data_IF_896859532492
#
_entry.id   IF_896859532492
#
_cell.length_a   1.000
_cell.length_b   1.000
_cell.length_c   1.000
_cell.angle_alpha   90.00
_cell.angle_beta   90.00
_cell.angle_gamma   90.00
#
_symmetry.space_group_name_H-M   'P 1'
#
loop_
_entity.id
_entity.type
_entity.pdbx_description
1 polymer ?
#
# COMPACT_ATOMS: atom_id res chain seq x y z
N UNK A 1 12.48 21.02 -3.44
CA UNK A 1 11.33 20.48 -2.16
C UNK A 1 10.05 21.77 -2.77
N UNK A 2 9.11 20.93 -2.89
CA UNK A 2 7.62 21.74 -3.17
C UNK A 2 6.90 20.79 -3.95
N UNK A 3 5.77 20.36 -2.94
CA UNK A 3 4.32 20.10 -3.34
C UNK A 3 3.55 20.40 -4.51
N UNK A 4 3.95 19.73 -5.69
CA UNK A 4 3.43 19.53 -7.11
C UNK A 4 1.80 19.74 -7.20
N UNK A 5 0.93 19.80 -6.25
CA UNK A 5 -0.67 19.86 -6.03
C UNK A 5 -1.04 19.43 -4.59
N UNK A 6 -2.05 20.16 -4.45
CA UNK A 6 -3.03 19.51 -3.25
C UNK A 6 -4.38 19.83 -3.55
N UNK A 7 -5.12 18.10 -3.22
CA UNK A 7 -6.36 18.19 -3.86
C UNK A 7 -7.12 18.17 -2.62
N UNK A 8 -8.21 19.30 -2.76
CA UNK A 8 -9.41 19.25 -1.59
C UNK A 8 -9.70 18.05 -1.35
N UNK A 9 -10.50 17.18 -0.18
CA UNK A 9 -11.47 16.50 0.29
C UNK A 9 -12.80 17.11 -0.54
N UNK A 10 -13.58 16.38 -1.54
CA UNK A 10 -14.66 16.70 -2.41
C UNK A 10 -15.39 15.44 -2.33
N UNK A 11 -16.60 15.75 -1.36
CA UNK A 11 -17.79 15.07 -1.98
C UNK A 11 -18.46 14.79 -2.53
N UNK A 12 -18.40 13.72 -3.38
CA UNK A 12 -18.58 13.35 -4.74
C UNK A 12 -20.18 12.59 -4.49
N UNK A 13 -21.62 12.75 -5.22
CA UNK A 13 -22.48 12.04 -4.74
C UNK A 13 -22.26 10.15 -5.59
N UNK A 14 -22.42 9.40 -5.05
CA UNK A 14 -22.54 7.89 -4.74
C UNK A 14 -22.47 7.67 -6.73
N UNK A 15 -21.96 7.39 -8.01
CA UNK A 15 -22.40 7.19 -8.71
C UNK A 15 -23.41 6.14 -8.82
N UNK A 16 -24.63 6.32 -9.72
CA UNK A 16 -26.00 5.37 -9.41
C UNK A 16 -25.44 4.03 -10.59
N UNK A 17 -25.39 3.28 -9.82
CA UNK A 17 -24.56 1.71 -10.30
C UNK A 17 -25.48 1.01 -11.22
N UNK A 18 -24.67 1.21 -12.51
CA UNK A 18 -25.09 0.10 -13.87
C UNK A 18 -25.79 -1.09 -12.46
N UNK A 19 -26.41 -1.89 -12.88
CA UNK A 19 -27.28 -2.72 -12.51
C UNK A 19 -26.45 -3.56 -11.05
N UNK A 20 -26.79 -4.29 -10.19
CA UNK A 20 -26.46 -5.14 -9.56
C UNK A 20 -26.03 -6.47 -10.35
N UNK A 21 -24.08 -6.33 -10.79
CA UNK A 21 -24.02 -7.35 -10.70
C UNK A 21 -23.94 -8.70 -9.83
N UNK A 22 -24.73 -9.18 -9.91
CA UNK A 22 -24.80 -10.42 -9.18
C UNK A 22 -23.59 -11.27 -8.89
N UNK A 23 -23.39 -10.93 -7.45
CA UNK A 23 -21.66 -11.10 -6.61
C UNK A 23 -22.17 -13.22 -6.70
N UNK A 24 -21.44 -13.23 -8.13
CA UNK A 24 -21.52 -14.83 -8.56
C UNK A 24 -20.65 -15.67 -7.23
N UNK A 25 -20.53 -16.90 -6.46
CA UNK A 25 -20.03 -17.42 -5.53
C UNK A 25 -18.64 -17.71 -5.76
N UNK A 26 -18.26 -17.46 -6.26
CA UNK A 26 -16.77 -17.31 -6.51
C UNK A 26 -15.91 -16.81 -5.52
N UNK A 27 -14.78 -17.69 -5.48
CA UNK A 27 -14.09 -17.28 -3.81
C UNK A 27 -13.90 -15.70 -3.96
N UNK A 28 -13.60 -15.55 -3.28
CA UNK A 28 -12.89 -14.19 -2.80
C UNK A 28 -11.88 -13.80 -3.87
N UNK A 29 -12.28 -12.99 -5.25
CA UNK A 29 -11.08 -12.79 -5.98
C UNK A 29 -10.33 -11.99 -5.48
N UNK A 30 -8.87 -11.00 -4.65
CA UNK A 30 -8.47 -10.12 -4.30
C UNK A 30 -8.89 -8.85 -5.04
N UNK A 31 -10.04 -8.59 -6.07
CA UNK A 31 -10.10 -7.71 -6.37
C UNK A 31 -11.74 -7.13 -6.65
N UNK A 32 -12.32 -7.72 -5.70
CA UNK A 32 -13.90 -7.63 -5.43
C UNK A 32 -14.03 -5.95 -5.76
N UNK A 33 -13.47 -5.59 -4.85
CA UNK A 33 -13.25 -3.95 -4.90
C UNK A 33 -12.99 -3.04 -5.60
N UNK A 34 -11.65 -3.44 -6.46
CA UNK A 34 -11.71 -3.22 -8.18
C UNK A 34 -12.64 -3.10 -9.44
N UNK A 35 -13.38 -4.30 -9.02
CA UNK A 35 -14.49 -4.03 -10.18
C UNK A 35 -15.53 -3.34 -9.63
N UNK A 36 -15.66 -2.92 -8.16
CA UNK A 36 -16.93 -1.72 -7.38
C UNK A 36 -15.99 -0.59 -7.90
N UNK A 37 -14.92 -0.41 -7.79
CA UNK A 37 -13.95 1.06 -7.84
C UNK A 37 -13.96 1.45 -9.46
N UNK A 38 -13.71 0.46 -10.52
CA UNK A 38 -13.93 0.32 -11.84
C UNK A 38 -12.10 0.03 -11.97
N UNK A 39 -11.13 0.02 -10.97
CA UNK A 39 -9.62 0.02 -11.07
C UNK A 39 -9.66 -1.46 -11.77
N UNK A 40 -10.20 -2.03 -11.78
CA UNK A 40 -10.49 -3.37 -13.14
C UNK A 40 -9.87 -2.96 -14.31
N UNK A 41 -11.18 -2.29 -14.75
CA UNK A 41 -11.19 -1.53 -16.74
C UNK A 41 -10.32 -0.73 -16.38
N UNK A 42 -9.82 -0.01 -15.69
CA UNK A 42 -8.62 0.93 -15.59
C UNK A 42 -7.42 0.34 -15.56
N UNK A 43 -6.85 -1.18 -15.22
CA UNK A 43 -5.99 -1.60 -15.18
C UNK A 43 -5.57 -2.51 -16.19
N UNK A 44 -6.78 -3.02 -17.05
CA UNK A 44 -7.49 -3.23 -18.37
C UNK A 44 -6.67 -2.92 -19.39
N UNK A 45 -7.19 -1.67 -19.57
CA UNK A 45 -7.20 -1.03 -20.43
C UNK A 45 -5.98 0.03 -20.54
N UNK A 46 -5.29 0.03 -19.50
CA UNK A 46 -3.85 0.93 -19.42
C UNK A 46 -3.14 0.00 -18.14
N UNK A 47 -2.55 -0.99 -19.30
CA UNK A 47 -1.86 -1.98 -18.26
C UNK A 47 -0.44 -1.38 -17.61
N UNK A 48 -0.27 -0.01 -18.10
CA UNK A 48 1.32 0.61 -18.26
C UNK A 48 1.00 1.11 -17.22
N UNK A 49 -0.31 1.71 -16.47
CA UNK A 49 -1.16 2.31 -15.25
C UNK A 49 -0.42 2.12 -13.87
N UNK A 50 0.69 1.33 -14.01
CA UNK A 50 0.82 0.62 -12.39
C UNK A 50 1.71 1.69 -11.19
N UNK A 51 1.67 3.19 -11.47
CA UNK A 51 2.16 3.99 -10.93
C UNK A 51 3.79 3.99 -10.78
N UNK A 52 4.27 3.30 -11.58
CA UNK A 52 5.91 2.83 -11.98
C UNK A 52 6.58 4.57 -11.59
N UNK A 53 8.21 4.78 -10.70
CA UNK A 53 8.48 6.14 -10.64
C UNK A 53 7.53 6.65 -9.32
N UNK A 54 6.70 5.76 -9.08
CA UNK A 54 5.89 6.97 -7.78
C UNK A 54 6.32 6.80 -6.50
N UNK A 55 6.44 7.46 -5.95
CA UNK A 55 6.79 7.34 -4.29
C UNK A 55 5.46 7.55 -3.61
N UNK A 56 4.76 6.82 -2.91
CA UNK A 56 3.98 6.49 -1.78
C UNK A 56 4.12 6.60 -0.56
N UNK A 57 3.70 7.65 0.06
CA UNK A 57 4.47 7.89 1.51
C UNK A 57 3.24 7.26 2.52
N UNK A 58 3.43 6.64 3.37
CA UNK A 58 1.82 5.44 4.31
C UNK A 58 2.69 6.12 5.70
N UNK A 59 1.61 6.95 6.64
CA UNK A 59 2.02 7.28 7.67
C UNK A 59 0.98 6.38 8.50
N UNK A 60 1.56 5.48 9.11
CA UNK A 60 0.21 4.73 9.91
C UNK A 60 1.66 3.47 10.91
N UNK A 61 1.09 2.62 11.41
CA UNK A 61 1.73 1.95 12.22
C UNK A 61 3.44 1.07 11.47
N UNK A 62 3.26 1.65 10.59
CA UNK A 62 4.77 0.77 9.84
C UNK A 62 4.36 0.31 8.59
N UNK A 63 5.39 -0.57 7.57
CA UNK A 63 5.22 -1.25 6.55
C UNK A 63 6.25 -2.76 7.03
N UNK A 64 5.59 -3.60 7.07
CA UNK A 64 6.09 -4.87 6.74
C UNK A 64 6.96 -4.64 5.88
N UNK A 65 8.20 -4.33 5.46
CA UNK A 65 8.65 -4.45 4.17
C UNK A 65 9.27 -5.48 3.60
N UNK A 66 9.75 -6.86 4.67
CA UNK A 66 9.61 -8.01 4.16
C UNK A 66 8.84 -9.11 3.56
N UNK A 67 7.46 -8.39 3.50
CA UNK A 67 6.23 -8.94 2.96
C UNK A 67 6.18 -9.20 1.49
N UNK A 68 6.02 -10.43 0.77
CA UNK A 68 6.35 -10.50 -0.69
C UNK A 68 5.84 -9.52 -1.53
N UNK A 69 4.71 -9.26 -0.55
CA UNK A 69 3.53 -8.58 -1.77
C UNK A 69 3.96 -7.03 -1.86
N UNK A 70 5.26 -6.32 -1.49
CA UNK A 70 6.07 -4.93 -1.11
C UNK A 70 7.58 -5.62 -1.43
N UNK A 71 8.19 -7.02 -2.06
CA UNK A 71 9.08 -7.05 -2.47
C UNK A 71 8.71 -6.67 -4.52
N UNK A 72 10.00 -6.45 -4.72
CA UNK A 72 10.28 -6.15 -6.52
C UNK A 72 9.74 -7.84 -6.76
N UNK A 73 9.37 -7.99 -7.85
CA UNK A 73 8.39 -9.21 -8.22
C UNK A 73 9.19 -9.99 -9.00
N UNK A 74 9.39 -11.49 -8.38
CA UNK A 74 10.76 -12.34 -8.60
C UNK A 74 12.16 -12.12 -7.83
N UNK A 75 12.05 -11.05 -6.20
CA UNK A 75 12.69 -11.07 -5.59
C UNK A 75 12.22 -10.95 -4.56
N UNK A 76 13.45 -11.26 -3.22
CA UNK A 76 13.12 -11.18 -1.64
C UNK A 76 13.45 -10.05 -1.28
N UNK A 77 13.08 -8.82 -0.57
CA UNK A 77 13.30 -8.23 0.54
C UNK A 77 13.82 -8.11 1.53
N UNK A 78 15.21 -8.32 1.77
CA UNK A 78 15.61 -9.36 2.92
C UNK A 78 16.51 -8.04 4.24
N UNK A 79 17.02 -6.76 3.59
CA UNK A 79 17.32 -5.90 4.18
C UNK A 79 16.72 -4.53 3.89
N UNK A 80 15.84 -3.75 5.17
CA UNK A 80 15.55 -2.44 4.97
C UNK A 80 16.54 -1.76 3.66
N UNK A 81 15.52 -0.94 2.66
CA UNK A 81 15.72 -0.66 1.36
C UNK A 81 16.84 -1.12 0.98
N UNK A 82 16.97 -2.72 0.98
CA UNK A 82 18.20 -2.96 -0.07
C UNK A 82 17.42 -3.63 -1.10
N UNK A 83 18.69 -4.33 -1.74
CA UNK A 83 18.09 -5.33 -3.06
C UNK A 83 16.31 -5.43 -3.25
N UNK A 84 16.08 -5.33 -3.69
CA UNK A 84 14.58 -6.22 -3.96
C UNK A 84 13.65 -6.09 -3.30
N UNK A 85 13.56 -4.50 -2.34
CA UNK A 85 12.66 -3.58 -1.56
C UNK A 85 12.13 -2.65 -3.02
N UNK A 86 10.97 -3.17 -2.33
CA UNK A 86 9.88 -1.73 -3.34
C UNK A 86 9.39 -0.74 -1.84
N UNK A 87 9.58 -0.96 -0.49
CA UNK A 87 9.98 -0.41 0.43
C UNK A 87 11.32 0.37 0.31
N UNK A 88 11.54 1.62 -0.30
CA UNK A 88 12.49 2.10 -0.15
C UNK A 88 13.62 3.54 0.45
N UNK A 89 12.38 4.17 1.36
CA UNK A 89 12.23 5.13 2.41
C UNK A 89 11.34 4.61 3.57
N UNK A 90 11.71 5.48 4.46
CA UNK A 90 10.88 4.99 5.80
C UNK A 90 11.89 5.83 6.99
N UNK A 91 10.84 5.83 8.24
CA UNK A 91 11.36 6.20 9.53
C UNK A 91 10.35 5.62 10.52
N UNK A 92 10.85 5.48 11.58
CA UNK A 92 10.04 4.94 13.19
C UNK A 92 10.23 6.13 13.63
N UNK A 93 9.10 6.98 14.53
CA UNK A 93 9.08 7.84 15.64
C UNK A 93 8.58 7.88 16.55
N UNK A 94 8.07 6.63 16.77
CA UNK A 94 7.93 6.10 17.71
C UNK A 94 8.78 4.80 18.73
N UNK A 95 9.26 3.66 17.46
CA UNK A 95 10.28 3.08 18.64
C UNK A 95 9.07 1.79 18.54
N UNK A 96 9.95 0.42 19.06
CA UNK A 96 9.67 -0.83 19.77
C UNK A 96 8.69 -1.10 20.37
N UNK A 97 9.11 -0.26 21.60
CA UNK A 97 8.62 0.05 23.30
C UNK A 97 7.13 0.48 23.01
N UNK A 98 6.15 -0.20 22.58
CA UNK A 98 4.82 0.35 22.69
C UNK A 98 4.24 0.27 24.23
N UNK A 99 4.86 -0.33 24.91
CA UNK A 99 4.46 -0.40 26.48
C UNK A 99 4.54 0.37 27.35
N UNK A 100 6.05 1.19 27.43
CA UNK A 100 6.28 1.73 28.66
C UNK A 100 6.22 3.07 27.97
N UNK A 101 5.49 3.40 26.86
CA UNK A 101 4.95 5.14 26.56
C UNK A 101 6.68 5.95 26.59
N UNK A 102 7.73 4.90 25.97
CA UNK A 102 9.22 6.01 25.65
C UNK A 102 8.90 6.03 24.00
N UNK A 103 9.30 6.84 23.49
CA UNK A 103 9.33 7.15 22.54
C UNK A 103 11.07 6.90 21.88
N UNK A 104 11.31 5.65 21.45
CA UNK A 104 12.29 5.55 20.78
C UNK A 104 12.84 5.52 19.31
N UNK A 105 12.73 6.53 18.53
CA UNK A 105 12.94 6.62 17.29
C UNK A 105 13.94 5.83 16.40
N UNK A 106 13.74 5.07 15.47
CA UNK A 106 14.44 4.35 14.98
C UNK A 106 14.62 4.35 13.39
N UNK A 107 15.71 3.90 12.20
CA UNK A 107 15.75 3.98 10.85
C UNK A 107 14.70 2.78 10.78
N UNK A 108 14.09 1.93 11.45
CA UNK A 108 13.21 0.08 10.94
C UNK A 108 11.83 0.69 11.30
N UNK A 109 10.98 1.36 10.13
CA UNK A 109 9.59 1.32 10.23
C UNK A 109 8.75 -0.03 10.04
N UNK A 110 9.22 -1.22 10.99
CA UNK A 110 8.84 -2.26 10.49
C UNK A 110 7.19 -2.12 11.21
N UNK A 111 6.62 -2.51 10.75
CA UNK A 111 5.13 -3.30 10.91
C UNK A 111 4.89 -4.35 12.02
N UNK A 112 4.81 -4.11 13.12
CA UNK A 112 4.41 -5.28 14.25
C UNK A 112 3.19 -5.27 14.50
N UNK A 113 2.12 -4.39 14.28
CA UNK A 113 0.89 -4.32 15.00
C UNK A 113 0.27 -4.82 13.52
N UNK A 114 0.19 -4.63 11.82
CA UNK A 114 -0.04 -4.89 10.75
C UNK A 114 -0.75 -4.20 10.09
N UNK A 115 -1.47 -2.78 10.86
CA UNK A 115 -2.74 -2.43 10.15
C UNK A 115 -2.03 -1.30 8.93
N UNK A 116 -0.79 -0.74 8.96
CA UNK A 116 -0.08 -0.13 7.97
C UNK A 116 0.26 -1.22 6.45
N UNK A 117 0.69 -2.04 7.23
CA UNK A 117 1.25 -3.65 6.10
C UNK A 117 -0.51 -3.47 5.24
N UNK A 118 -1.73 -3.35 5.55
CA UNK A 118 -2.61 -3.76 4.74
C UNK A 118 -2.83 -2.37 4.24
N UNK A 119 -2.96 -1.41 4.71
CA UNK A 119 -3.35 -0.16 4.04
C UNK A 119 -2.11 0.01 2.86
N UNK A 120 -0.74 -0.51 3.08
CA UNK A 120 0.16 -0.77 1.92
C UNK A 120 -0.09 -1.54 0.71
N UNK A 121 -0.66 -2.29 1.06
CA UNK A 121 -1.34 -3.72 0.29
C UNK A 121 -2.39 -3.08 -0.51
N UNK A 122 -3.64 -2.54 0.15
CA UNK A 122 -4.55 -1.76 -0.97
C UNK A 122 -3.82 -0.83 -1.81
N UNK A 123 -3.17 -0.01 -1.63
CA UNK A 123 -2.46 0.96 -2.20
C UNK A 123 -1.71 0.31 -3.54
N UNK A 124 -0.90 -0.44 -3.36
CA UNK A 124 -0.23 -1.38 -3.99
C UNK A 124 1.18 -2.41 -3.70
N UNK A 125 0.64 -3.47 -3.06
CA UNK A 125 0.65 -4.91 -3.09
C UNK A 125 0.90 -5.76 -4.39
N UNK A 126 1.78 -6.17 -4.71
CA UNK A 126 2.00 -6.84 -5.75
C UNK A 126 2.55 -8.26 -5.39
N UNK A 127 1.93 -9.51 -5.36
CA UNK A 127 1.98 -10.51 -5.51
C UNK A 127 0.98 -11.78 -6.06
N UNK A 128 1.28 -13.07 -6.00
CA UNK A 128 0.13 -13.68 -6.50
C UNK A 128 -1.13 -13.92 -5.68
N UNK A 129 -1.46 -13.43 -4.28
CA UNK A 129 -2.65 -13.42 -3.53
C UNK A 129 -3.01 -11.53 -3.59
N UNK A 130 -2.36 -10.97 -3.38
CA UNK A 130 -2.68 -9.54 -3.18
C UNK A 130 -2.29 -8.35 -4.56
N UNK A 131 -3.36 -7.84 -5.07
CA UNK A 131 -2.77 -6.74 -6.11
C UNK A 131 -3.67 -5.77 -5.52
N UNK A 132 -3.06 -4.22 -5.42
CA UNK A 132 -3.42 -2.85 -5.42
C UNK A 132 -3.64 -2.13 -6.44
N UNK A 133 -3.85 -1.25 -5.63
CA UNK A 133 -4.87 -0.48 -7.51
C UNK A 133 -3.22 0.12 -7.79
N UNK A 134 -2.37 0.30 -7.74
CA UNK A 134 -0.72 0.63 -7.94
C UNK A 134 0.07 0.13 -7.50
N UNK A 135 0.61 -1.41 -8.04
CA UNK A 135 1.35 -2.33 -8.09
C UNK A 135 2.12 -1.89 -8.21
N UNK A 136 3.01 -1.15 -8.97
CA UNK A 136 4.47 -0.55 -9.22
C UNK A 136 4.90 0.68 -8.55
N UNK A 137 4.20 1.06 -7.76
CA UNK A 137 4.81 2.41 -6.42
C UNK A 137 5.68 1.94 -5.97
N UNK A 138 6.84 2.26 -5.74
CA UNK A 138 7.52 2.43 -4.54
C UNK A 138 7.36 3.35 -3.33
N UNK A 139 7.79 2.58 -1.97
CA UNK A 139 6.83 3.05 -0.74
C UNK A 139 7.93 4.03 0.30
N UNK A 140 7.29 4.79 0.83
CA UNK A 140 7.88 5.40 1.94
C UNK A 140 7.22 5.17 3.21
N UNK A 141 7.77 4.29 4.31
CA UNK A 141 7.17 4.02 5.45
C UNK A 141 7.37 4.48 6.74
N UNK A 142 6.48 5.62 7.25
CA UNK A 142 6.54 6.21 8.13
C UNK A 142 5.81 5.86 9.44
N UNK A 143 6.54 4.88 10.09
CA UNK A 143 5.80 4.95 11.67
C UNK A 143 5.36 5.64 12.50
N UNK A 144 4.32 5.92 12.90
CA UNK A 144 3.78 7.16 14.04
C UNK A 144 3.31 6.75 15.48
N UNK A 145 2.42 5.17 14.75
CA UNK A 145 1.83 4.63 15.79
C UNK A 145 2.61 3.21 16.55
N UNK A 146 2.81 3.00 17.74
CA UNK A 146 3.38 1.69 18.42
C UNK A 146 2.54 1.21 19.35
#
# INVERSE_FOLDING_TARGET
>A
PGVKKIWPVVQYDVPTRPGLFALDSQPAIPQFAHNLTGVFDLQQKFPEMIGKDILVGVVDSGIDWKHPAFAVPGQKCETFKGPGCRVVKGWDFTGDDSVSGKFQPDADPMDCNGHGTHVAGIIGGNDNKIRGVAPGVLFGAYRVFG
#
